data_IF_924575237943
#
_entry.id   IF_924575237943
#
_cell.length_a   1.000
_cell.length_b   1.000
_cell.length_c   1.000
_cell.angle_alpha   90.00
_cell.angle_beta   90.00
_cell.angle_gamma   90.00
#
_symmetry.space_group_name_H-M   'P 1'
#
loop_
_entity.id
_entity.type
_entity.pdbx_description
1 polymer ?
#
# COMPACT_ATOMS: atom_id res chain seq x y z
N UNK A 1 16.01 -6.52 -23.84
CA UNK A 1 16.29 -5.87 -22.39
C UNK A 1 14.86 -5.30 -21.97
N UNK A 2 14.36 -6.20 -21.51
CA UNK A 2 13.46 -6.05 -20.33
C UNK A 2 13.43 -4.85 -19.09
N UNK A 3 13.01 -3.31 -19.29
CA UNK A 3 13.45 -2.86 -17.70
C UNK A 3 11.98 -3.19 -17.48
N UNK A 4 11.37 -4.16 -16.50
CA UNK A 4 10.65 -3.80 -15.37
C UNK A 4 10.57 -2.89 -14.80
N UNK A 5 9.33 -2.07 -14.65
CA UNK A 5 9.19 -0.38 -13.97
C UNK A 5 9.07 -1.46 -12.54
N UNK A 6 10.09 -0.65 -11.75
CA UNK A 6 9.48 -0.25 -9.73
C UNK A 6 8.10 -0.26 -10.15
N UNK A 7 7.46 -1.17 -9.40
CA UNK A 7 6.60 -1.19 -8.82
C UNK A 7 5.92 -0.27 -7.69
N UNK A 8 4.89 0.45 -7.29
CA UNK A 8 5.07 0.95 -6.30
C UNK A 8 4.66 0.12 -4.68
N UNK A 9 4.79 0.03 -3.70
CA UNK A 9 4.27 -0.46 -2.76
C UNK A 9 2.70 -0.70 -2.29
N UNK A 10 2.41 -1.51 -2.26
CA UNK A 10 0.78 -1.86 -2.11
C UNK A 10 0.37 -1.79 -0.55
N UNK A 11 -0.32 -1.48 -0.41
CA UNK A 11 -1.65 -1.43 0.85
C UNK A 11 -3.16 -2.00 0.51
N UNK A 12 -3.55 -2.86 1.41
CA UNK A 12 -4.65 -3.47 1.59
C UNK A 12 -5.43 -2.87 2.66
N UNK A 13 -6.69 -2.30 2.41
CA UNK A 13 -7.51 -1.89 3.64
C UNK A 13 -8.16 -3.11 4.16
N UNK A 14 -8.03 -3.23 5.35
CA UNK A 14 -7.79 -4.01 6.77
C UNK A 14 -9.60 -4.37 6.01
N UNK A 15 -10.61 -3.34 6.43
CA UNK A 15 -11.83 -3.26 6.57
C UNK A 15 -12.43 -4.24 4.83
N UNK A 16 -12.25 -3.62 3.88
CA UNK A 16 -12.83 -3.89 2.75
C UNK A 16 -11.95 -4.87 1.77
N UNK A 17 -10.61 -5.24 1.69
CA UNK A 17 -9.79 -5.31 0.94
C UNK A 17 -9.71 -4.94 -0.07
N UNK A 18 -9.92 -3.41 -0.93
CA UNK A 18 -9.46 -3.03 -1.43
C UNK A 18 -8.10 -2.72 -0.94
N UNK A 19 -7.15 -2.80 -2.78
CA UNK A 19 -5.72 -2.52 -2.63
C UNK A 19 -5.55 -1.13 -3.57
N UNK A 20 -4.45 -0.39 -2.77
CA UNK A 20 -3.80 0.38 -3.03
C UNK A 20 -2.48 0.92 -3.38
N UNK A 21 -2.49 1.65 -4.70
CA UNK A 21 -1.05 2.07 -4.56
C UNK A 21 -0.25 2.59 -3.36
N UNK A 22 0.58 3.26 -3.13
CA UNK A 22 1.14 3.68 -2.02
C UNK A 22 1.35 5.12 -2.20
N UNK A 23 1.17 5.98 -1.34
CA UNK A 23 1.29 7.74 -1.62
C UNK A 23 2.88 7.41 -1.82
N UNK A 24 3.68 8.07 -2.83
CA UNK A 24 4.93 8.46 -3.14
C UNK A 24 5.07 9.82 -2.61
N UNK A 25 6.26 9.65 -1.65
CA UNK A 25 6.83 11.20 -1.07
C UNK A 25 8.41 11.09 -1.78
N UNK A 26 9.02 11.87 -1.79
CA UNK A 26 10.54 11.86 -1.97
C UNK A 26 11.20 12.69 -1.15
N UNK A 27 11.57 12.10 0.01
CA UNK A 27 12.69 13.05 0.70
C UNK A 27 14.42 12.97 0.58
N UNK A 28 15.29 13.51 0.36
CA UNK A 28 16.57 13.25 0.51
C UNK A 28 17.61 12.50 -0.58
N UNK A 29 16.81 12.26 -1.91
CA UNK A 29 16.91 10.81 -2.81
C UNK A 29 16.27 9.77 -2.62
N UNK A 30 15.22 9.53 -1.59
CA UNK A 30 14.70 8.33 -1.10
C UNK A 30 13.52 8.43 -1.50
N UNK A 31 12.57 7.44 -2.48
CA UNK A 31 11.07 7.83 -2.48
C UNK A 31 10.52 6.39 -1.53
N UNK A 32 9.83 7.00 -0.36
CA UNK A 32 8.79 6.66 0.58
C UNK A 32 7.48 6.64 0.58
N UNK A 33 6.72 5.21 0.42
CA UNK A 33 5.44 5.03 0.31
C UNK A 33 5.00 4.75 1.83
N UNK A 34 3.77 5.22 1.77
CA UNK A 34 2.44 5.14 2.84
C UNK A 34 1.20 4.81 2.27
N UNK A 35 0.50 4.40 3.46
CA UNK A 35 -0.60 3.88 3.16
C UNK A 35 -1.59 5.52 2.16
N UNK A 36 -2.75 5.38 1.64
CA UNK A 36 -3.41 6.11 1.60
C UNK A 36 -3.84 6.95 3.19
N UNK A 37 -4.69 8.43 3.49
CA UNK A 37 -5.33 8.40 4.55
C UNK A 37 -6.35 7.88 4.84
N UNK A 38 -7.34 7.71 3.84
CA UNK A 38 -8.43 7.37 4.01
C UNK A 38 -8.77 5.96 2.59
N UNK A 39 -9.60 5.47 2.96
CA UNK A 39 -10.09 4.14 2.41
C UNK A 39 -11.18 4.96 1.36
N UNK A 40 -11.16 4.89 -0.03
CA UNK A 40 -12.10 5.58 -1.13
C UNK A 40 -13.24 4.87 -1.48
N UNK A 41 -13.21 3.70 -1.15
CA UNK A 41 -14.23 2.36 -1.15
C UNK A 41 -15.36 2.44 0.17
N UNK A 42 -14.49 2.42 1.42
CA UNK A 42 -15.30 2.34 2.40
C UNK A 42 -15.38 3.40 3.66
N UNK A 43 -14.11 4.04 3.95
CA UNK A 43 -14.09 4.92 4.79
C UNK A 43 -13.46 4.42 5.41
N UNK A 44 -12.56 3.78 5.80
CA UNK A 44 -11.46 3.25 7.13
C UNK A 44 -10.10 4.02 6.51
N UNK A 45 -9.91 4.12 7.93
CA UNK A 45 -7.86 4.33 7.80
C UNK A 45 -6.70 3.27 7.93
N UNK A 46 -7.52 1.85 7.78
CA UNK A 46 -6.72 0.91 8.39
C UNK A 46 -6.23 0.50 7.39
N UNK A 47 -5.16 0.13 7.20
CA UNK A 47 -4.19 -0.30 5.79
C UNK A 47 -3.33 -1.55 6.37
N UNK A 48 -3.07 -2.23 5.67
CA UNK A 48 -1.52 -3.01 5.60
C UNK A 48 -1.09 -3.23 4.42
N UNK A 49 0.32 -3.36 4.81
CA UNK A 49 1.05 -3.66 3.79
C UNK A 49 1.03 -4.95 2.77
N UNK A 50 1.20 -4.77 1.35
CA UNK A 50 0.31 -5.96 0.50
C UNK A 50 1.31 -7.66 1.19
N UNK A 51 2.44 -6.87 1.49
CA UNK A 51 3.10 -8.57 1.65
C UNK A 51 3.10 -8.73 3.00
N UNK A 52 2.45 -8.24 4.11
CA UNK A 52 2.08 -8.29 5.27
C UNK A 52 0.39 -9.09 5.39
N UNK A 53 -0.44 -8.61 4.51
CA UNK A 53 -1.56 -8.78 3.97
C UNK A 53 -1.97 -10.24 5.03
N UNK A 54 -1.47 -11.19 3.91
CA UNK A 54 -1.96 -13.00 4.34
C UNK A 54 -1.53 -13.17 5.58
N UNK A 55 -0.12 -12.66 6.26
CA UNK A 55 0.44 -12.72 7.74
C UNK A 55 -0.84 -12.25 8.88
N UNK A 56 -1.26 -11.19 8.70
CA UNK A 56 -1.78 -10.24 9.19
C UNK A 56 -3.59 -11.15 9.41
N UNK A 57 -4.00 -11.74 8.11
CA UNK A 57 -5.42 -12.56 8.22
C UNK A 57 -4.95 -14.32 9.00
N UNK A 58 -3.67 -14.70 9.38
CA UNK A 58 -3.63 -15.96 9.41
C UNK A 58 -3.24 -15.99 11.04
N UNK A 59 -3.04 -15.34 11.66
CA UNK A 59 -3.10 -14.52 13.26
C UNK A 59 -4.68 -14.07 13.60
#
# INVERSE_FOLDING_TARGET
MSHTPELPERYVCDNCHSVYAGTVSHDGGTYHYSAPDECAACGSTEFVAFEQYVRHKTD
#
